data_IF_151214505224
#
_entry.id   IF_151214505224
#
_cell.length_a   1.000
_cell.length_b   1.000
_cell.length_c   1.000
_cell.angle_alpha   90.00
_cell.angle_beta   90.00
_cell.angle_gamma   90.00
#
_symmetry.space_group_name_H-M   'P 1'
#
loop_
_entity.id
_entity.type
_entity.pdbx_description
1 polymer ?
#
# COMPACT_ATOMS: atom_id res chain seq x y z
N UNK A 1 -22.57 13.98 -1.75
CA UNK A 1 -21.36 14.30 -2.20
C UNK A 1 -20.04 13.49 -1.75
N UNK A 2 -20.19 14.21 -0.32
CA UNK A 2 -18.61 13.67 0.54
C UNK A 2 -18.63 12.26 1.13
N UNK A 3 -19.84 11.15 1.21
CA UNK A 3 -18.78 9.62 1.27
C UNK A 3 -18.43 8.91 -0.14
N UNK A 4 -18.90 9.46 -1.28
CA UNK A 4 -18.37 8.85 -2.70
C UNK A 4 -16.85 9.44 -2.61
N UNK A 5 -16.48 10.48 -2.52
CA UNK A 5 -14.90 11.09 -2.54
C UNK A 5 -14.03 10.50 -1.74
N UNK A 6 -14.66 10.31 -0.30
CA UNK A 6 -13.78 9.17 1.24
C UNK A 6 -13.36 8.17 0.33
N UNK A 7 -14.51 7.33 -0.05
CA UNK A 7 -14.63 5.85 -0.68
C UNK A 7 -13.25 5.61 -1.68
N UNK A 8 -13.83 6.19 -3.16
CA UNK A 8 -12.74 6.52 -3.87
C UNK A 8 -11.38 6.90 -3.57
N UNK A 9 -11.32 7.62 -2.51
CA UNK A 9 -9.38 8.15 -2.43
C UNK A 9 -8.96 6.74 -1.58
N UNK A 10 -9.59 6.36 -0.60
CA UNK A 10 -9.26 4.87 -0.21
C UNK A 10 -9.34 3.84 -1.02
N UNK A 11 -9.99 3.21 -2.34
CA UNK A 11 -9.76 2.39 -3.15
C UNK A 11 -9.29 2.65 -4.18
N UNK A 12 -8.39 3.69 -4.39
CA UNK A 12 -7.85 4.33 -5.30
C UNK A 12 -6.16 4.06 -4.61
N UNK A 13 -5.68 4.04 -3.79
CA UNK A 13 -4.44 3.88 -2.78
C UNK A 13 -4.44 2.70 -2.66
N UNK A 14 -5.71 1.38 -2.53
CA UNK A 14 -5.39 0.50 -2.12
C UNK A 14 -5.00 -0.37 -3.87
N UNK A 15 -5.41 0.49 -4.92
CA UNK A 15 -5.38 0.25 -6.46
C UNK A 15 -4.20 -0.01 -6.61
N UNK A 16 -3.22 1.12 -6.29
CA UNK A 16 -1.62 1.52 -6.05
C UNK A 16 -1.29 0.98 -5.74
N UNK A 17 -1.37 0.11 -4.44
CA UNK A 17 -0.82 -1.10 -3.50
C UNK A 17 -1.06 -2.18 -4.15
N UNK A 18 -1.75 -2.85 -4.68
CA UNK A 18 -1.94 -3.74 -5.82
C UNK A 18 -1.28 -3.81 -6.83
N UNK A 19 -1.38 -2.96 -7.41
CA UNK A 19 -0.69 -3.11 -8.54
C UNK A 19 0.61 -2.58 -8.55
N UNK A 20 1.66 -2.45 -7.29
CA UNK A 20 2.57 -2.52 -6.72
C UNK A 20 3.01 -3.88 -6.12
N UNK A 21 2.41 -4.43 -5.59
CA UNK A 21 2.45 -5.75 -5.07
C UNK A 21 2.58 -6.76 -6.86
N UNK A 22 1.67 -6.63 -7.08
CA UNK A 22 1.20 -7.52 -8.56
C UNK A 22 2.53 -7.40 -9.36
N UNK A 23 2.62 -6.35 -9.83
CA UNK A 23 4.05 -5.93 -10.50
C UNK A 23 5.60 -6.29 -9.97
N UNK A 24 5.44 -6.54 -8.81
CA UNK A 24 6.60 -6.97 -8.02
C UNK A 24 6.69 -8.54 -8.47
N UNK A 25 5.65 -9.44 -7.97
CA UNK A 25 5.36 -10.37 -7.94
C UNK A 25 5.63 -11.67 -9.12
N UNK A 26 5.17 -10.55 -10.64
CA UNK A 26 5.25 -11.01 -11.81
C UNK A 26 6.52 -10.19 -12.27
N UNK A 27 7.46 -9.13 -11.54
CA UNK A 27 8.41 -9.06 -12.15
C UNK A 27 8.51 -8.21 -13.75
N UNK A 28 7.31 -7.49 -13.80
CA UNK A 28 6.96 -6.71 -14.42
C UNK A 28 5.88 -7.44 -15.75
N UNK A 29 6.32 -8.61 -15.94
CA UNK A 29 5.37 -9.53 -17.28
C UNK A 29 4.18 -8.65 -17.63
N UNK A 30 3.11 -8.33 -16.82
CA UNK A 30 2.02 -7.42 -17.20
C UNK A 30 2.17 -6.36 -16.75
N UNK A 31 3.14 -5.83 -16.00
CA UNK A 31 2.56 -4.00 -15.70
C UNK A 31 4.03 -3.39 -15.75
N UNK A 32 5.07 -3.55 -17.07
CA UNK A 32 6.18 -3.50 -17.21
C UNK A 32 6.92 -2.14 -16.63
N UNK A 33 6.03 -1.21 -17.16
CA UNK A 33 5.82 0.67 -16.76
C UNK A 33 6.25 0.55 -15.10
N UNK A 34 5.00 0.31 -14.17
CA UNK A 34 5.43 0.43 -12.96
C UNK A 34 5.84 -0.24 -12.10
N UNK A 35 6.33 -1.63 -13.10
CA UNK A 35 7.49 -2.46 -12.35
C UNK A 35 8.82 -1.28 -12.53
N UNK A 36 8.87 -1.20 -13.29
CA UNK A 36 10.12 -0.04 -13.68
C UNK A 36 9.84 1.12 -13.28
N UNK A 37 8.83 1.51 -13.16
CA UNK A 37 8.47 2.69 -11.66
C UNK A 37 9.12 2.16 -10.28
N UNK A 38 8.55 0.98 -10.37
CA UNK A 38 9.17 0.93 -8.67
C UNK A 38 11.31 0.31 -8.68
N UNK A 39 10.86 -0.15 -9.94
CA UNK A 39 12.81 -0.65 -9.73
C UNK A 39 14.00 0.62 -9.88
N UNK A 40 13.36 1.83 -10.43
CA UNK A 40 14.27 2.75 -10.31
C UNK A 40 14.00 3.40 -8.51
N UNK A 41 13.27 3.49 -7.77
CA UNK A 41 13.53 3.60 -6.89
C UNK A 41 13.80 3.31 -5.79
N UNK A 42 13.46 1.90 -5.83
CA UNK A 42 14.18 0.89 -5.09
C UNK A 42 14.94 -0.89 -6.17
N UNK A 43 15.78 -1.35 -5.88
CA UNK A 43 16.32 -2.25 -6.58
C UNK A 43 15.47 -3.31 -6.55
N UNK A 44 15.17 -4.11 -7.54
CA UNK A 44 14.37 -5.62 -7.08
C UNK A 44 15.85 -6.88 -7.09
N UNK A 45 16.72 -5.95 -6.37
CA UNK A 45 18.27 -7.52 -6.08
C UNK A 45 18.43 -8.92 -5.19
N UNK A 46 17.15 -8.89 -4.95
CA UNK A 46 16.71 -10.15 -4.27
C UNK A 46 17.03 -9.63 -2.47
N UNK A 47 17.57 -8.58 -2.12
CA UNK A 47 17.87 -8.18 -0.55
C UNK A 47 16.64 -8.94 -0.10
N UNK A 48 15.90 -8.67 1.30
CA UNK A 48 15.12 -8.87 1.95
C UNK A 48 14.01 -7.53 2.07
N UNK A 49 14.25 -6.75 2.09
CA UNK A 49 13.51 -5.41 1.59
C UNK A 49 12.95 -5.87 0.19
N UNK A 50 13.92 -5.80 -0.55
CA UNK A 50 13.18 -5.72 -1.88
C UNK A 50 12.12 -7.62 -1.91
N UNK A 51 12.53 -8.38 -1.65
CA UNK A 51 11.35 -9.39 -0.88
C UNK A 51 10.18 -9.26 -0.53
N UNK A 52 10.20 -8.60 0.50
CA UNK A 52 9.34 -7.81 1.39
C UNK A 52 8.45 -7.09 1.11
N UNK A 53 8.98 -6.33 0.34
CA UNK A 53 7.82 -4.74 0.12
C UNK A 53 6.49 -5.86 -0.67
N UNK A 54 6.54 -6.35 -1.82
CA UNK A 54 5.20 -6.52 -2.59
C UNK A 54 4.23 -7.36 -1.44
N UNK A 55 4.59 -8.30 -0.27
CA UNK A 55 3.78 -8.65 0.52
C UNK A 55 3.59 -7.34 1.56
N UNK A 56 4.01 -6.97 2.08
CA UNK A 56 3.69 -4.92 2.38
C UNK A 56 3.02 -4.55 1.73
N UNK A 57 2.70 -4.25 0.86
CA UNK A 57 1.95 -3.35 -0.26
C UNK A 57 0.32 -4.11 -0.18
N UNK A 58 0.76 -5.36 -0.37
CA UNK A 58 -0.59 -6.33 -0.45
C UNK A 58 -1.63 -6.22 0.69
N UNK A 59 -0.77 -6.36 1.52
CA UNK A 59 -1.27 -6.32 3.50
C UNK A 59 -1.96 -5.06 3.45
N UNK A 60 -1.00 -3.87 3.00
CA UNK A 60 -1.79 -2.84 3.19
C UNK A 60 -2.88 -2.04 2.10
N UNK A 61 -2.89 -2.74 1.32
CA UNK A 61 -4.01 -2.39 0.59
C UNK A 61 -5.24 -3.44 0.77
N UNK A 62 -5.02 -4.58 1.34
CA UNK A 62 -5.79 -5.08 1.88
C UNK A 62 -6.74 -4.70 2.97
N UNK A 63 -6.14 -3.95 4.21
CA UNK A 63 -6.34 -3.22 4.91
C UNK A 63 -7.19 -2.08 4.96
N UNK A 64 -6.51 -1.70 3.61
CA UNK A 64 -7.67 -0.45 3.37
C UNK A 64 -8.69 -0.37 2.44
N UNK A 65 -8.93 -1.93 2.29
CA UNK A 65 -10.18 -2.49 1.77
C UNK A 65 -11.36 -2.79 2.38
N UNK A 66 -10.79 -3.94 3.72
CA UNK A 66 -11.23 -4.60 4.33
C UNK A 66 -11.31 -4.00 5.86
N UNK A 67 -10.61 -3.11 6.52
CA UNK A 67 -9.86 -3.30 7.75
C UNK A 67 -11.16 -2.16 8.45
N UNK A 68 -11.60 -2.18 9.64
CA UNK A 68 -12.01 -0.66 10.43
C UNK A 68 -11.43 0.63 10.58
N UNK A 69 -12.22 1.41 10.42
CA UNK A 69 -11.84 3.10 10.16
C UNK A 69 -10.53 3.06 10.70
N UNK A 70 -9.86 2.30 11.84
CA UNK A 70 -8.40 2.89 12.52
C UNK A 70 -7.44 2.15 11.91
N UNK A 71 -8.11 0.92 11.58
CA UNK A 71 -6.86 0.23 11.06
C UNK A 71 -6.81 1.18 9.16
N UNK A 72 -7.66 1.43 8.96
CA UNK A 72 -7.60 1.80 7.28
C UNK A 72 -6.86 2.96 7.06
N UNK A 73 -7.03 4.15 8.64
CA UNK A 73 -6.95 5.21 8.94
C UNK A 73 -4.53 4.98 9.08
N UNK A 74 -4.84 3.73 9.52
CA UNK A 74 -2.78 3.74 9.67
C UNK A 74 -2.73 3.34 8.29
N UNK A 75 -2.87 2.13 7.81
CA UNK A 75 -2.70 1.72 6.76
C UNK A 75 -2.42 3.12 5.91
N UNK A 76 -3.46 4.04 5.42
CA UNK A 76 -2.93 5.24 4.87
C UNK A 76 -1.95 6.09 4.90
N UNK A 77 -1.89 6.44 6.24
CA UNK A 77 -0.76 7.10 7.06
C UNK A 77 0.54 6.65 6.80
N UNK A 78 0.70 5.21 6.90
CA UNK A 78 1.77 4.42 6.42
C UNK A 78 1.96 4.30 5.36
N UNK A 79 1.42 4.18 4.31
CA UNK A 79 1.53 4.62 2.86
C UNK A 79 2.00 6.31 2.58
N UNK A 80 1.08 6.72 3.30
CA UNK A 80 1.53 8.63 3.10
C UNK A 80 2.80 8.22 3.47
N UNK A 81 3.92 8.22 4.86
CA UNK A 81 5.20 8.03 5.28
C UNK A 81 5.99 7.72 4.61
N UNK A 82 5.87 6.24 3.71
CA UNK A 82 6.74 5.78 2.99
C UNK A 82 6.22 6.28 1.56
N UNK A 83 5.47 6.84 0.71
CA UNK A 83 5.89 7.86 -0.08
C UNK A 83 6.22 9.28 0.39
N UNK A 84 6.37 9.79 1.32
CA UNK A 84 7.02 11.06 1.38
C UNK A 84 8.80 11.04 1.50
N UNK A 85 9.33 9.53 2.21
CA UNK A 85 10.49 9.21 2.06
C UNK A 85 10.70 8.87 0.69
N UNK A 86 10.00 8.09 -0.27
CA UNK A 86 10.27 7.90 -1.07
C UNK A 86 10.53 9.44 -2.02
N UNK A 87 9.40 10.05 -2.19
CA UNK A 87 9.53 11.50 -2.55
C UNK A 87 11.52 12.12 -2.05
N UNK A 88 11.34 12.14 -0.84
CA UNK A 88 12.92 12.80 -0.27
C UNK A 88 13.66 12.25 -1.00
N UNK A 89 13.45 10.80 -0.89
CA UNK A 89 15.39 10.11 -1.88
C UNK A 89 15.02 10.56 -3.34
N UNK A 90 14.08 11.01 -3.85
CA UNK A 90 14.41 11.23 -4.95
C UNK A 90 14.89 12.42 -5.49
N UNK A 91 14.17 13.63 -4.57
CA UNK A 91 14.46 15.01 -4.64
C UNK A 91 16.20 14.99 -4.18
N UNK A 92 16.14 14.03 -3.15
CA UNK A 92 17.82 14.32 -2.93
C UNK A 92 18.91 13.70 -3.55
N UNK A 93 18.65 12.73 -4.99
CA UNK A 93 19.03 12.04 -5.99
C UNK A 93 19.05 12.63 -6.90
N UNK A 94 18.39 14.26 -7.03
CA UNK A 94 18.22 15.33 -8.13
C UNK A 94 17.43 14.00 -9.40
N UNK A 95 16.56 13.25 -8.94
CA UNK A 95 15.58 11.87 -10.02
C UNK A 95 14.59 12.80 -10.29
N UNK A 96 13.68 12.00 -11.14
CA UNK A 96 12.59 12.57 -11.11
C UNK A 96 11.51 12.13 -10.39
N UNK A 97 10.67 13.01 -10.13
CA UNK A 97 9.99 12.40 -8.88
C UNK A 97 8.45 13.20 -8.75
N UNK A 98 8.24 13.31 -9.81
CA UNK A 98 6.94 13.90 -10.63
C UNK A 98 5.69 12.66 -10.07
N UNK A 99 6.13 10.93 -10.50
CA UNK A 99 5.40 10.45 -9.76
C UNK A 99 5.20 10.00 -8.29
N UNK A 100 6.39 10.49 -7.82
CA UNK A 100 6.15 10.72 -6.15
C UNK A 100 5.38 11.71 -5.76
N UNK A 101 5.40 12.54 -6.27
CA UNK A 101 4.18 13.61 -6.16
C UNK A 101 2.89 13.35 -6.02
N UNK A 102 2.57 12.43 -7.07
CA UNK A 102 1.56 12.08 -7.41
C UNK A 102 0.90 11.05 -6.64
N UNK A 103 1.79 10.23 -6.19
CA UNK A 103 1.63 9.41 -4.58
C UNK A 103 1.31 9.98 -3.50
N UNK A 104 2.08 11.15 -3.38
CA UNK A 104 1.67 11.58 -1.88
C UNK A 104 0.40 12.10 -1.41
N UNK A 105 0.08 12.85 -2.95
CA UNK A 105 -1.39 13.57 -2.93
C UNK A 105 -2.83 12.53 -3.02
N UNK A 106 -2.40 11.46 -3.77
CA UNK A 106 -2.83 10.30 -3.20
C UNK A 106 -3.05 9.94 -2.12
N UNK A 107 -2.04 9.26 -1.34
CA UNK A 107 -1.49 9.21 0.31
C UNK A 107 -2.45 10.27 1.04
N UNK A 108 -2.64 11.62 0.71
CA UNK A 108 -3.29 12.95 1.50
C UNK A 108 -4.57 12.39 1.69
N UNK A 109 -5.30 12.46 0.09
CA UNK A 109 -6.83 12.11 -0.12
C UNK A 109 -7.10 10.39 0.88
N UNK A 110 -6.41 9.44 0.88
CA UNK A 110 -6.85 8.81 1.31
C UNK A 110 -6.82 8.65 2.84
N UNK A 111 -5.88 9.65 3.28
CA UNK A 111 -5.58 9.36 4.71
C UNK A 111 -6.78 11.22 5.19
N UNK A 112 -7.76 11.97 4.50
CA UNK A 112 -8.32 12.29 4.34
C UNK A 112 -9.76 11.27 4.47
N UNK A 113 -9.60 10.94 3.38
CA UNK A 113 -10.88 9.85 2.93
C UNK A 113 -11.22 9.07 4.17
N UNK A 114 -9.97 8.18 5.14
CA UNK A 114 -10.41 7.28 6.26
C UNK A 114 -10.77 8.32 7.25
N UNK A 115 -10.03 9.19 7.77
CA UNK A 115 -10.44 9.75 8.83
C UNK A 115 -11.75 10.57 8.73
N UNK A 116 -12.69 10.19 7.43
CA UNK A 116 -14.00 11.18 7.70
C UNK A 116 -14.80 9.70 7.66
N UNK A 117 -14.79 8.81 7.43
CA UNK A 117 -15.94 7.84 7.15
C UNK A 117 -16.48 6.94 8.16
N UNK A 118 -17.44 7.74 8.85
CA UNK A 118 -18.32 7.46 10.04
C UNK A 118 -19.06 6.11 9.42
N UNK A 119 -19.13 5.40 10.69
CA UNK A 119 -19.85 3.83 10.79
C UNK A 119 -20.96 3.06 10.42
N UNK A 120 -21.37 3.99 8.93
CA UNK A 120 -22.20 3.49 7.93
C UNK A 120 -22.00 2.75 6.80
N UNK A 121 -20.80 1.94 6.92
CA UNK A 121 -20.75 0.84 5.87
C UNK A 121 -19.98 -0.15 6.68
N UNK A 122 -20.59 -1.17 7.12
CA UNK A 122 -20.84 -2.32 7.95
C UNK A 122 -21.17 -3.31 6.88
N UNK A 123 -20.63 -4.04 6.12
CA UNK A 123 -20.71 -5.00 5.05
C UNK A 123 -20.07 -6.13 6.26
N UNK A 124 -20.71 -7.46 5.46
CA UNK A 124 -20.27 -8.73 7.04
C UNK A 124 -18.76 -8.77 7.10
N UNK A 125 -18.37 -8.35 8.41
CA UNK A 125 -17.16 -8.84 9.49
C UNK A 125 -16.99 -9.61 9.19
N UNK A 126 -16.16 -10.62 8.14
CA UNK A 126 -15.52 -12.06 8.79
C UNK A 126 -14.73 -12.00 9.77
N UNK A 127 -15.43 -13.28 10.65
CA UNK A 127 -14.67 -13.06 12.27
C UNK A 127 -13.52 -12.78 12.53
N UNK A 128 -13.25 -12.29 13.81
CA UNK A 128 -11.95 -11.92 14.48
C UNK A 128 -10.70 -13.12 13.94
N UNK A 129 -11.20 -14.29 13.80
CA UNK A 129 -10.20 -15.42 13.56
C UNK A 129 -9.72 -15.34 11.81
N UNK A 130 -10.03 -14.88 11.05
CA UNK A 130 -9.87 -14.86 9.86
C UNK A 130 -8.78 -13.62 9.50
N UNK A 131 -8.75 -12.45 10.52
CA UNK A 131 -7.35 -11.84 10.78
C UNK A 131 -6.53 -12.62 11.05
N UNK A 132 -6.43 -13.06 12.35
CA UNK A 132 -5.35 -13.96 13.18
C UNK A 132 -4.74 -14.85 12.02
N UNK A 133 -5.55 -15.61 11.38
CA UNK A 133 -4.96 -16.61 10.08
C UNK A 133 -3.82 -15.72 8.87
N UNK A 134 -4.42 -14.64 8.74
CA UNK A 134 -3.93 -13.75 7.57
C UNK A 134 -2.54 -13.55 8.05
N UNK A 135 -2.31 -12.81 9.33
CA UNK A 135 -1.17 -12.17 10.03
C UNK A 135 -0.54 -13.30 10.54
N UNK A 136 -0.96 -13.90 11.19
CA UNK A 136 -0.07 -15.31 11.61
C UNK A 136 0.41 -15.99 10.43
N UNK A 137 -0.48 -16.27 8.87
CA UNK A 137 0.37 -16.85 7.99
C UNK A 137 1.71 -15.99 7.49
N UNK A 138 1.23 -14.65 7.59
CA UNK A 138 2.10 -13.77 6.81
C UNK A 138 3.42 -13.48 7.45
N UNK A 139 3.23 -13.51 9.14
CA UNK A 139 4.27 -13.43 10.14
C UNK A 139 5.18 -14.87 9.84
N UNK A 140 4.33 -15.89 9.61
CA UNK A 140 4.91 -17.20 9.08
C UNK A 140 6.05 -16.80 8.00
N UNK A 141 5.44 -16.55 7.14
CA UNK A 141 6.61 -16.32 5.81
C UNK A 141 7.69 -15.47 5.68
N UNK A 142 6.99 -14.35 6.94
CA UNK A 142 7.94 -13.56 7.02
C UNK A 142 9.24 -13.55 7.68
N UNK A 143 8.63 -14.73 8.33
CA UNK A 143 10.10 -15.17 9.54
C UNK A 143 11.09 -16.47 8.51
N UNK A 144 10.12 -17.05 7.68
CA UNK A 144 10.39 -17.46 6.53
C UNK A 144 11.44 -17.19 5.95
N UNK A 145 11.02 -15.77 5.63
CA UNK A 145 12.04 -14.75 4.46
C UNK A 145 13.31 -14.39 4.79
N UNK A 146 13.56 -14.49 6.23
CA UNK A 146 14.46 -13.93 7.34
C UNK A 146 15.66 -15.16 7.48
N UNK A 147 15.50 -16.38 7.86
CA UNK A 147 16.12 -17.22 7.89
C UNK A 147 16.29 -18.62 6.78
#
# INVERSE_FOLDING_TARGET
MSSLIKHISVSLLSVILFLGAFSRFSHGKFVPWWYAFQTYHAPDDGSTVAIITPYIDLLIGLVLLFGRQSFRLAAAAISLFFFVIGLAMQVSAGKNYMGDVALVAVGIAAVWGASTTSKEAQWPVFSGEFWVVCISGLLLQLVRALY
#
